data_IF_210132638149
#
_entry.id   IF_210132638149
#
_cell.length_a   1.000
_cell.length_b   1.000
_cell.length_c   1.000
_cell.angle_alpha   90.00
_cell.angle_beta   90.00
_cell.angle_gamma   90.00
#
_symmetry.space_group_name_H-M   'P 1'
#
loop_
_entity.id
_entity.type
_entity.pdbx_description
1 polymer ?
#
# COMPACT_ATOMS: atom_id res chain seq x y z
N UNK A 1 11.39 9.54 13.73
CA UNK A 1 10.52 8.67 13.28
C UNK A 1 10.87 9.63 11.48
N UNK A 2 11.30 9.06 10.54
CA UNK A 2 11.12 9.68 9.01
C UNK A 2 10.59 8.87 8.17
N UNK A 3 9.72 9.71 7.25
CA UNK A 3 9.61 8.77 6.15
C UNK A 3 9.89 9.64 4.40
N UNK A 4 10.44 8.33 3.37
CA UNK A 4 11.01 9.17 2.54
C UNK A 4 10.39 8.75 1.10
N UNK A 5 9.73 9.22 0.83
CA UNK A 5 8.98 8.58 -0.64
C UNK A 5 10.32 8.11 -2.11
N UNK A 6 9.87 7.33 -2.35
CA UNK A 6 10.32 6.95 -3.61
C UNK A 6 9.84 6.03 -4.65
N UNK A 7 8.64 5.98 -4.92
CA UNK A 7 7.95 5.64 -5.82
C UNK A 7 6.84 7.00 -6.12
N UNK A 8 6.37 7.14 -7.78
CA UNK A 8 4.89 7.73 -7.64
C UNK A 8 3.82 6.63 -7.67
N UNK A 9 2.98 6.84 -7.68
CA UNK A 9 1.52 6.08 -7.94
C UNK A 9 1.64 5.38 -9.23
N UNK A 10 1.36 4.23 -8.99
CA UNK A 10 1.16 3.17 -10.25
C UNK A 10 0.00 1.94 -10.18
N UNK A 11 -0.65 1.94 -11.51
CA UNK A 11 -1.92 1.16 -11.35
C UNK A 11 -1.04 -0.48 -11.69
N UNK A 12 -0.80 -1.19 -10.79
CA UNK A 12 -0.59 -2.73 -10.71
C UNK A 12 -1.63 -3.70 -11.56
N UNK A 13 -2.81 -3.40 -11.23
CA UNK A 13 -3.36 -3.99 -12.23
C UNK A 13 -5.22 -3.88 -12.48
N UNK A 14 -5.29 -4.31 -13.29
CA UNK A 14 -6.87 -3.98 -13.18
C UNK A 14 -7.29 -4.96 -14.60
N UNK A 15 -8.08 -6.01 -14.30
CA UNK A 15 -8.65 -7.02 -14.52
C UNK A 15 -9.92 -8.05 -13.75
N UNK A 16 -10.15 -9.09 -14.34
CA UNK A 16 -11.53 -9.57 -13.69
C UNK A 16 -10.71 -10.74 -12.35
N UNK A 17 -11.84 -10.25 -11.60
CA UNK A 17 -11.67 -11.21 -10.01
C UNK A 17 -10.91 -12.46 -10.07
N UNK A 18 -10.94 -13.21 -11.25
CA UNK A 18 -9.95 -14.58 -11.79
C UNK A 18 -9.00 -14.93 -10.25
N UNK A 19 -9.28 -15.30 -9.06
CA UNK A 19 -8.61 -15.58 -8.14
C UNK A 19 -7.48 -14.19 -8.19
N UNK A 20 -8.07 -13.13 -7.96
CA UNK A 20 -7.19 -11.87 -7.83
C UNK A 20 -6.93 -12.13 -5.86
N UNK A 21 -7.10 -12.03 -5.30
CA UNK A 21 -7.03 -12.09 -4.13
C UNK A 21 -5.83 -13.30 -3.66
N UNK A 22 -5.45 -13.96 -4.51
CA UNK A 22 -4.22 -15.44 -4.50
C UNK A 22 -3.16 -15.02 -5.55
N UNK A 23 -3.79 -14.04 -6.26
CA UNK A 23 -2.75 -13.84 -7.49
C UNK A 23 -1.52 -13.09 -6.88
N UNK A 24 -0.45 -13.39 -7.12
CA UNK A 24 1.22 -12.64 -7.30
C UNK A 24 0.87 -11.24 -8.03
N UNK A 25 1.31 -10.28 -7.41
CA UNK A 25 0.94 -9.23 -7.47
C UNK A 25 2.69 -9.01 -7.18
N UNK A 26 3.22 -7.89 -8.24
CA UNK A 26 4.73 -7.46 -8.31
C UNK A 26 4.49 -6.26 -8.45
N UNK A 27 5.16 -5.89 -7.39
CA UNK A 27 5.77 -3.92 -7.15
C UNK A 27 7.45 -4.10 -7.79
N UNK A 28 7.83 -3.34 -8.35
CA UNK A 28 9.65 -3.16 -8.58
C UNK A 28 9.60 -1.98 -7.91
N UNK A 29 10.85 -2.39 -7.26
CA UNK A 29 11.55 -1.35 -6.25
C UNK A 29 12.91 -0.59 -7.06
N UNK A 30 12.55 0.10 -7.31
CA UNK A 30 13.58 1.45 -8.18
C UNK A 30 14.96 1.37 -7.71
N UNK A 31 15.38 1.73 -6.62
CA UNK A 31 16.80 1.64 -6.07
C UNK A 31 17.17 0.34 -6.05
N UNK A 32 16.88 -0.92 -5.06
CA UNK A 32 17.23 -1.87 -5.31
C UNK A 32 17.47 -2.81 -6.20
N UNK A 33 16.62 -2.99 -7.67
CA UNK A 33 16.48 -4.06 -8.82
C UNK A 33 15.84 -5.24 -7.93
N UNK A 34 15.42 -5.14 -6.77
CA UNK A 34 14.49 -6.37 -6.33
C UNK A 34 13.11 -6.16 -6.34
N UNK A 35 12.35 -7.30 -7.19
CA UNK A 35 10.97 -7.22 -7.08
C UNK A 35 10.55 -7.78 -5.89
N UNK A 36 9.16 -7.33 -5.25
CA UNK A 36 8.40 -7.73 -4.47
C UNK A 36 7.05 -8.04 -4.76
N UNK A 37 6.86 -9.43 -4.35
CA UNK A 37 6.03 -10.08 -5.16
C UNK A 37 5.10 -10.14 -4.01
N UNK A 38 3.59 -9.90 -4.07
CA UNK A 38 2.68 -9.80 -2.69
C UNK A 38 1.39 -10.47 -3.62
N UNK A 39 0.43 -10.66 -2.43
CA UNK A 39 -0.54 -11.09 -2.90
C UNK A 39 -2.24 -9.95 -1.91
N UNK A 40 -3.19 -9.97 -2.37
CA UNK A 40 -4.00 -9.17 -1.56
C UNK A 40 -4.11 -9.36 -0.20
N UNK A 41 -4.62 -11.03 -0.63
CA UNK A 41 -4.80 -11.86 1.06
C UNK A 41 -3.72 -11.42 2.04
N UNK A 42 -2.33 -11.58 1.45
CA UNK A 42 -1.57 -10.76 2.73
C UNK A 42 -1.21 -9.68 2.62
N UNK A 43 -2.30 -8.67 2.50
CA UNK A 43 -1.78 -7.08 2.79
C UNK A 43 -2.42 -6.73 4.26
N UNK A 44 -2.02 -6.33 5.09
CA UNK A 44 -2.65 -5.73 6.45
C UNK A 44 -3.40 -4.69 6.19
N UNK A 45 -4.79 -4.04 6.73
CA UNK A 45 -5.31 -2.60 7.08
C UNK A 45 -4.37 -1.60 7.27
N UNK A 46 -4.83 -0.60 6.24
CA UNK A 46 -4.06 1.10 6.45
C UNK A 46 -4.46 1.18 8.37
N UNK A 47 -5.38 0.85 8.86
CA UNK A 47 -6.44 0.95 10.20
C UNK A 47 -5.29 0.45 11.23
N UNK A 48 -4.40 -0.66 10.95
CA UNK A 48 -3.75 -0.98 11.73
C UNK A 48 -1.96 -0.70 12.06
N UNK A 49 -1.72 0.58 11.04
CA UNK A 49 -0.56 1.26 11.13
C UNK A 49 -0.45 2.10 12.46
N UNK A 50 0.34 2.29 13.29
CA UNK A 50 0.82 3.53 14.15
C UNK A 50 0.80 4.80 13.80
N UNK A 51 -0.20 4.95 14.56
CA UNK A 51 -1.09 6.50 14.06
C UNK A 51 -0.06 7.81 13.62
N UNK A 52 1.09 8.00 14.47
CA UNK A 52 1.89 8.66 13.11
C UNK A 52 2.41 8.63 12.30
N UNK A 53 2.68 7.19 11.94
CA UNK A 53 2.68 6.76 10.93
C UNK A 53 1.94 7.43 9.68
N UNK A 54 0.87 6.37 10.13
CA UNK A 54 -0.36 6.88 8.95
C UNK A 54 -0.33 8.07 8.92
N UNK A 55 -0.17 9.09 9.84
CA UNK A 55 -0.56 10.73 9.66
C UNK A 55 0.32 10.86 8.51
N UNK A 56 1.55 10.66 8.80
CA UNK A 56 2.67 11.03 8.06
C UNK A 56 2.34 10.56 6.35
N UNK A 57 1.75 9.13 6.46
CA UNK A 57 1.59 8.65 5.10
C UNK A 57 0.35 9.57 4.55
N UNK A 58 -0.42 9.71 4.97
CA UNK A 58 -2.08 10.21 4.55
C UNK A 58 -1.40 12.20 4.10
N UNK A 59 -0.60 12.43 4.73
CA UNK A 59 0.04 13.99 4.24
C UNK A 59 0.96 13.44 2.91
N UNK A 60 1.15 12.81 2.91
CA UNK A 60 2.35 12.38 1.56
C UNK A 60 1.70 11.75 0.18
N UNK A 61 0.81 11.47 0.71
CA UNK A 61 -0.85 10.35 -0.15
C UNK A 61 -1.83 11.14 -0.61
N UNK A 62 -1.87 11.95 -1.16
CA UNK A 62 -3.44 12.47 -1.60
C UNK A 62 -4.06 12.23 -1.66
N UNK A 63 -5.40 12.50 -1.60
CA UNK A 63 -6.75 11.90 -1.47
C UNK A 63 -6.98 10.30 -0.87
N UNK A 64 -6.34 10.65 0.14
CA UNK A 64 -6.83 8.90 0.97
C UNK A 64 -8.22 10.00 1.76
N UNK A 65 -9.04 8.77 1.88
CA UNK A 65 -10.12 9.45 2.47
C UNK A 65 -10.58 8.64 3.89
N UNK A 66 -10.91 9.43 5.08
CA UNK A 66 -10.64 8.45 5.86
C UNK A 66 -12.27 8.30 6.34
N UNK A 67 -12.96 7.26 6.77
CA UNK A 67 -14.46 7.26 7.03
C UNK A 67 -14.37 6.84 8.57
N UNK A 68 -15.35 7.85 9.46
CA UNK A 68 -14.90 6.36 10.89
C UNK A 68 -16.39 5.87 10.94
N UNK A 69 -16.24 4.77 11.06
CA UNK A 69 -17.28 3.99 11.35
C UNK A 69 -17.28 3.16 12.25
N UNK A 70 -18.78 4.09 13.50
CA UNK A 70 -19.01 3.60 14.92
C UNK A 70 -17.75 3.17 15.75
N UNK A 71 -17.02 1.97 15.70
CA UNK A 71 -16.49 1.11 16.52
C UNK A 71 -14.56 1.37 15.47
N UNK A 72 -14.66 1.41 14.26
CA UNK A 72 -13.49 1.60 13.80
C UNK A 72 -13.56 2.80 12.77
N UNK A 73 -12.40 3.01 12.30
CA UNK A 73 -11.72 3.72 11.05
C UNK A 73 -11.22 3.45 9.69
N UNK A 74 -11.94 3.42 8.38
CA UNK A 74 -11.61 2.68 7.07
C UNK A 74 -11.48 3.86 6.52
N UNK A 75 -10.20 3.40 5.45
CA UNK A 75 -9.26 4.18 4.81
C UNK A 75 -9.41 3.67 3.50
N UNK A 76 -10.19 5.02 2.07
CA UNK A 76 -10.54 4.94 1.24
C UNK A 76 -9.54 5.40 0.36
N UNK A 77 -9.05 5.08 -1.09
CA UNK A 77 -8.54 5.70 -2.38
C UNK A 77 -9.53 5.29 -3.48
N UNK A 78 -10.07 6.10 -4.10
CA UNK A 78 -11.33 6.23 -4.79
C UNK A 78 -12.28 4.86 -4.73
N UNK A 79 -12.85 4.68 -3.74
CA UNK A 79 -13.20 3.73 -3.15
C UNK A 79 -12.73 2.58 -2.95
N UNK A 80 -11.84 1.89 -3.35
CA UNK A 80 -11.11 1.05 -2.85
C UNK A 80 -10.43 1.03 -1.92
N UNK A 81 -10.10 -0.03 -1.10
CA UNK A 81 -9.43 -0.31 0.16
C UNK A 81 -7.93 -0.19 0.15
N UNK A 82 -7.72 0.89 1.55
CA UNK A 82 -6.17 1.41 1.68
C UNK A 82 -5.80 0.20 2.20
N UNK A 83 -4.72 -0.63 2.49
CA UNK A 83 -3.75 -1.49 2.80
C UNK A 83 -2.21 -1.24 2.97
N UNK A 84 -1.67 -1.91 3.42
CA UNK A 84 -0.02 -2.31 3.28
C UNK A 84 0.47 -3.20 3.26
N UNK A 85 1.64 -3.49 2.92
CA UNK A 85 2.57 -3.76 3.32
C UNK A 85 4.23 -3.68 3.40
N UNK A 86 5.15 -3.98 4.37
CA UNK A 86 6.26 -3.94 4.51
C UNK A 86 7.44 -5.34 4.34
N UNK A 87 8.24 -4.41 4.21
CA UNK A 87 9.26 -5.30 3.59
C UNK A 87 10.71 -5.19 3.89
N UNK A 88 12.05 -5.83 4.41
CA UNK A 88 13.50 -5.03 4.22
C UNK A 88 13.96 -5.25 2.92
N UNK A 89 14.61 -4.02 2.35
CA UNK A 89 15.07 -4.18 0.96
C UNK A 89 16.67 -5.14 1.75
N UNK A 90 17.08 -6.41 0.95
CA UNK A 90 18.44 -6.81 1.23
C UNK A 90 19.23 -5.60 1.37
N UNK A 91 19.59 -5.50 0.28
CA UNK A 91 20.84 -4.57 0.13
C UNK A 91 21.21 -3.13 0.52
N UNK A 92 20.19 -3.00 0.92
CA UNK A 92 20.18 -1.55 2.27
C UNK A 92 19.92 -1.75 3.52
N UNK A 93 19.14 -2.82 3.90
CA UNK A 93 19.01 -3.23 5.07
C UNK A 93 17.81 -2.33 5.53
N UNK A 94 16.82 -1.62 4.66
CA UNK A 94 16.05 -0.62 5.06
C UNK A 94 14.75 -1.10 4.82
N UNK A 95 14.49 -0.94 5.74
CA UNK A 95 12.63 -1.34 5.66
C UNK A 95 11.60 0.06 4.83
N UNK A 96 11.07 -1.03 3.50
CA UNK A 96 10.26 -0.41 2.81
C UNK A 96 8.29 -0.74 3.40
N UNK A 97 7.99 0.63 3.20
CA UNK A 97 6.47 0.31 3.12
C UNK A 97 5.96 0.20 1.99
N UNK A 98 4.95 -0.46 1.25
CA UNK A 98 4.03 -0.40 -0.15
C UNK A 98 3.01 0.16 0.53
N UNK A 99 1.93 1.41 0.09
CA UNK A 99 0.52 1.69 0.49
C UNK A 99 -0.18 1.38 -1.14
N UNK A 100 -1.12 0.73 -0.88
CA UNK A 100 -1.89 0.14 -2.03
C UNK A 100 -3.35 0.37 -1.70
N UNK A 101 -3.86 0.85 -2.93
CA UNK A 101 -5.64 0.95 -3.00
C UNK A 101 -5.81 -0.53 -3.36
N UNK A 102 -7.05 -1.08 -3.25
CA UNK A 102 -7.14 -2.81 -3.99
C UNK A 102 -8.52 -2.67 -3.61
N UNK A 103 -9.42 -3.40 -4.32
CA UNK A 103 -10.46 -4.08 -4.04
C UNK A 103 -11.23 -4.22 -5.68
N UNK A 104 -12.61 -4.25 -5.76
CA UNK A 104 -13.30 -3.72 -7.07
C UNK A 104 -14.17 -2.44 -7.13
N UNK A 105 -13.50 -2.18 -8.35
CA UNK A 105 -13.84 -0.72 -8.26
C UNK A 105 -15.29 -0.58 -9.51
N UNK A 106 -15.47 -1.51 -10.24
CA UNK A 106 -16.64 -1.73 -11.06
C UNK A 106 -16.92 -3.31 -10.73
N UNK A 107 -18.49 -3.72 -11.13
CA UNK A 107 -18.67 -4.82 -11.15
C UNK A 107 -17.87 -5.77 -12.13
N UNK A 108 -17.41 -6.82 -11.61
CA UNK A 108 -16.38 -7.74 -11.65
C UNK A 108 -15.12 -7.72 -12.11
N UNK A 109 -14.49 -6.19 -11.77
CA UNK A 109 -13.39 -6.00 -12.54
C UNK A 109 -12.60 -5.27 -10.89
N UNK A 110 -11.62 -5.44 -10.51
CA UNK A 110 -10.54 -5.37 -9.56
C UNK A 110 -9.62 -4.62 -10.09
N UNK A 111 -8.53 -3.86 -9.27
CA UNK A 111 -7.75 -3.00 -9.23
C UNK A 111 -7.19 -3.20 -8.16
N UNK A 112 -5.37 -3.04 -8.13
CA UNK A 112 -4.31 -2.69 -7.60
C UNK A 112 -3.63 -2.02 -7.84
N UNK A 113 -3.30 -0.46 -7.37
CA UNK A 113 -3.10 1.05 -7.57
C UNK A 113 -1.75 1.11 -6.16
N UNK A 114 -0.66 1.12 -6.42
CA UNK A 114 0.36 1.57 -5.39
C UNK A 114 0.44 2.94 -5.25
N UNK A 115 -0.15 3.52 -4.24
CA UNK A 115 -0.38 4.81 -3.78
C UNK A 115 1.31 5.09 -3.58
N UNK A 116 2.02 4.91 -2.90
CA UNK A 116 3.48 4.56 -2.95
C UNK A 116 4.40 4.04 -2.28
N UNK A 117 5.72 4.28 -2.43
CA UNK A 117 6.53 2.69 -1.84
C UNK A 117 7.45 4.56 -0.86
N UNK A 118 7.86 4.17 0.11
CA UNK A 118 8.34 4.57 1.63
C UNK A 118 9.65 4.14 2.36
N UNK A 119 10.07 4.53 1.75
CA UNK A 119 11.79 4.44 2.90
C UNK A 119 11.16 4.36 4.36
N UNK A 120 11.10 3.60 5.35
CA UNK A 120 11.36 3.99 7.25
C UNK A 120 12.33 4.35 7.68
N UNK A 121 12.81 5.64 8.23
CA UNK A 121 14.18 5.52 9.08
C UNK A 121 13.76 5.59 10.41
N UNK A 122 14.22 5.04 11.14
CA UNK A 122 14.22 5.07 12.52
C UNK A 122 15.14 5.85 13.48
N UNK A 123 14.80 6.69 14.06
CA UNK A 123 16.00 7.96 14.45
C UNK A 123 16.04 7.33 15.42
N UNK A 124 17.60 6.56 15.82
CA UNK A 124 18.18 5.87 16.93
C UNK A 124 18.16 6.59 17.99
#
# INVERSE_FOLDING_TARGET
MKIKRISNLEKIYDGLEDGFYELNHVISYPICNENKTFRVLKLKEFSELDNNLRIQLMYEIEHIDEKPLSTITTYSYHNLSVEYITYTCDKYQTEIIAILAVGEWQPARYQVILLGLFEIHKDI
#
